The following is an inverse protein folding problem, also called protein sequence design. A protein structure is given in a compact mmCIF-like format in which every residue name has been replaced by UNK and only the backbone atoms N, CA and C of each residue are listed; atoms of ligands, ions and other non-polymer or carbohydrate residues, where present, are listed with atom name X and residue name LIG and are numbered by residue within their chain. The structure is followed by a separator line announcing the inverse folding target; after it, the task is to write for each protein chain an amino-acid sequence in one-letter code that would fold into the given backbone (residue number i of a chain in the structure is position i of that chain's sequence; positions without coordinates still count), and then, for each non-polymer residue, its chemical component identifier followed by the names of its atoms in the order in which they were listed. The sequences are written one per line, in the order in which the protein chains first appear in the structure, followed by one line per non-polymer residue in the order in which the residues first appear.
data_IF_550891273111
#
_entry.id   IF_550891273111
#
_cell.length_a   1.000
_cell.length_b   1.000
_cell.length_c   1.000
_cell.angle_alpha   90.00
_cell.angle_beta   90.00
_cell.angle_gamma   90.00
#
_symmetry.space_group_name_H-M   'P 1'
#
loop_
_entity.id
_entity.type
_entity.pdbx_description
1 polymer ?
#
# COMPACT_ATOMS: atom_id res chain seq x y z
N UNK A 1 3.31 14.18 29.05
CA UNK A 1 2.30 13.78 28.29
C UNK A 1 2.51 12.76 26.76
N UNK A 2 2.49 11.73 26.85
CA UNK A 2 3.06 10.79 26.02
C UNK A 2 1.84 10.72 25.05
N UNK A 3 1.79 11.73 23.82
CA UNK A 3 1.00 11.73 23.00
C UNK A 3 1.40 10.31 21.72
N UNK A 4 0.51 9.55 22.21
CA UNK A 4 0.95 8.20 21.35
C UNK A 4 0.55 8.77 19.68
N UNK A 5 1.85 8.61 19.05
CA UNK A 5 1.43 9.06 17.09
C UNK A 5 0.66 8.57 16.32
N UNK A 6 0.38 7.47 16.71
CA UNK A 6 -0.47 6.42 16.28
C UNK A 6 -1.98 5.95 16.82
N UNK A 7 -3.18 6.99 17.13
CA UNK A 7 -3.91 6.74 17.58
C UNK A 7 -4.80 5.56 17.02
N UNK A 8 -5.51 4.53 17.60
CA UNK A 8 -6.35 3.49 17.01
C UNK A 8 -7.57 4.31 16.97
N UNK A 9 -8.13 4.27 15.46
CA UNK A 9 -9.55 5.32 15.23
C UNK A 9 -10.43 4.25 15.87
N UNK A 10 -11.21 5.15 17.01
CA UNK A 10 -12.29 4.47 17.28
C UNK A 10 -13.45 4.09 16.55
N UNK A 11 -14.08 2.98 16.41
CA UNK A 11 -14.86 3.20 15.74
C UNK A 11 -16.37 3.74 15.54
N UNK A 12 -16.66 4.32 16.07
CA UNK A 12 -17.83 5.45 16.63
C UNK A 12 -17.97 6.71 15.93
N UNK A 13 -17.20 7.45 15.57
CA UNK A 13 -16.91 8.32 14.73
C UNK A 13 -17.30 8.23 13.04
N UNK A 14 -18.21 7.31 12.72
CA UNK A 14 -18.60 7.46 11.15
C UNK A 14 -20.02 7.92 10.83
N UNK A 15 -19.90 8.95 10.82
CA UNK A 15 -20.76 9.51 10.33
C UNK A 15 -20.85 10.77 9.99
N UNK A 16 -19.70 10.20 8.71
CA UNK A 16 -19.61 11.75 7.40
C UNK A 16 -20.17 10.85 6.23
N UNK A 17 -21.39 11.32 5.24
CA UNK A 17 -21.57 11.07 3.86
C UNK A 17 -20.24 11.16 3.10
N UNK A 18 -19.34 10.24 3.11
CA UNK A 18 -18.41 9.64 1.75
C UNK A 18 -17.60 8.24 2.56
N UNK A 19 -17.91 7.48 2.85
CA UNK A 19 -17.38 6.65 3.29
C UNK A 19 -16.35 6.14 2.40
N UNK A 20 -14.78 6.79 3.01
CA UNK A 20 -13.77 6.95 1.94
C UNK A 20 -13.43 4.96 1.74
N UNK A 21 -13.51 5.24 0.66
CA UNK A 21 -13.24 3.39 0.50
C UNK A 21 -11.81 3.35 0.45
N UNK A 22 -11.43 3.44 1.41
CA UNK A 22 -9.79 2.41 1.76
C UNK A 22 -9.66 0.97 1.74
N UNK A 23 -8.79 0.45 0.57
CA UNK A 23 -9.31 -1.33 0.92
C UNK A 23 -8.65 -1.66 1.91
N UNK A 24 -9.30 -2.23 2.95
CA UNK A 24 -8.67 -2.37 4.12
C UNK A 24 -8.31 -3.82 3.80
N UNK A 25 -8.94 -4.84 3.20
CA UNK A 25 -9.17 -6.14 3.22
C UNK A 25 -8.69 -6.53 1.16
N UNK A 26 -7.67 -7.25 1.56
CA UNK A 26 -7.35 -7.81 -0.25
C UNK A 26 -8.23 -7.96 -1.23
N UNK A 27 -9.40 -8.93 -0.34
CA UNK A 27 -10.93 -9.53 -0.92
C UNK A 27 -11.90 -8.22 -1.45
N UNK A 28 -12.30 -6.96 -0.53
CA UNK A 28 -12.69 -5.84 -1.64
C UNK A 28 -12.03 -4.74 -2.22
N UNK A 29 -10.67 -4.58 -2.48
CA UNK A 29 -10.18 -4.95 -3.47
C UNK A 29 -10.33 -5.36 -4.91
N UNK A 30 -9.82 -7.08 -4.69
CA UNK A 30 -10.02 -8.11 -5.30
C UNK A 30 -11.54 -7.83 -6.43
N UNK A 31 -12.65 -7.53 -5.34
CA UNK A 31 -14.07 -7.40 -5.41
C UNK A 31 -14.65 -6.11 -6.88
N UNK A 32 -13.71 -5.41 -6.20
CA UNK A 32 -14.21 -3.67 -7.14
C UNK A 32 -12.84 -4.05 -8.42
N UNK A 33 -11.93 -5.00 -8.41
CA UNK A 33 -11.21 -5.26 -9.48
C UNK A 33 -11.97 -5.73 -10.59
N UNK A 34 -12.46 -6.73 -10.40
CA UNK A 34 -13.38 -7.57 -10.99
C UNK A 34 -14.06 -7.43 -11.89
N UNK A 35 -14.89 -6.44 -10.90
CA UNK A 35 -16.35 -5.47 -11.34
C UNK A 35 -16.10 -4.12 -12.02
N UNK A 36 -15.09 -3.83 -11.78
CA UNK A 36 -14.38 -2.59 -12.69
C UNK A 36 -15.31 -1.38 -11.93
N UNK A 37 -15.24 -1.16 -10.86
CA UNK A 37 -16.00 -0.34 -10.78
C UNK A 37 -15.58 0.85 -9.08
N UNK A 38 -16.38 1.79 -8.68
CA UNK A 38 -15.37 2.37 -7.82
C UNK A 38 -14.53 3.36 -8.29
N UNK A 39 -13.12 3.09 -7.27
CA UNK A 39 -12.30 3.85 -7.73
C UNK A 39 -11.61 3.69 -9.32
N UNK A 40 -11.34 2.41 -9.82
CA UNK A 40 -11.46 1.83 -11.33
C UNK A 40 -12.26 3.07 -11.96
N UNK A 41 -13.46 3.22 -11.64
CA UNK A 41 -14.55 3.50 -12.68
C UNK A 41 -14.10 5.57 -12.61
N UNK A 42 -13.93 6.07 -11.25
CA UNK A 42 -13.51 7.45 -11.22
C UNK A 42 -12.32 7.85 -11.99
N UNK A 43 -11.19 6.78 -12.20
CA UNK A 43 -9.76 7.11 -13.31
C UNK A 43 -10.08 7.42 -14.58
N UNK A 44 -11.34 7.12 -14.92
CA UNK A 44 -11.75 7.03 -16.47
C UNK A 44 -12.02 8.69 -16.37
N UNK A 45 -12.35 8.85 -15.61
CA UNK A 45 -12.57 10.64 -16.45
C UNK A 45 -12.07 11.42 -15.90
N UNK A 46 -10.77 11.27 -15.64
CA UNK A 46 -9.70 12.55 -15.39
C UNK A 46 -8.25 12.16 -15.57
N UNK A 47 -7.87 13.15 -16.91
CA UNK A 47 -7.25 12.55 -18.19
C UNK A 47 -5.59 13.56 -17.42
N UNK A 48 -6.33 14.10 -16.50
CA UNK A 48 -4.72 15.42 -16.41
C UNK A 48 -3.33 15.13 -15.72
N UNK A 49 -3.71 14.18 -14.74
CA UNK A 49 -2.44 13.29 -14.08
C UNK A 49 -2.56 11.71 -13.20
N UNK A 50 -1.82 10.80 -14.93
CA UNK A 50 -2.98 9.20 -15.03
C UNK A 50 -1.82 8.59 -13.70
N UNK A 51 -3.51 8.23 -12.91
CA UNK A 51 -3.48 7.32 -11.61
C UNK A 51 -2.06 6.46 -12.17
N UNK A 52 -1.21 5.75 -11.04
CA UNK A 52 -0.03 5.33 -10.93
C UNK A 52 -0.48 3.47 -11.21
N UNK A 53 -0.01 3.06 -11.54
CA UNK A 53 -0.33 1.35 -11.88
C UNK A 53 -0.98 0.82 -11.05
N UNK A 54 -0.53 0.87 -9.47
CA UNK A 54 -1.22 0.31 -8.18
C UNK A 54 -2.45 0.78 -8.06
N UNK A 55 -3.33 0.95 -8.79
CA UNK A 55 -4.75 1.92 -8.00
C UNK A 55 -5.43 0.94 -6.73
N UNK A 56 -4.59 -0.10 -6.08
CA UNK A 56 -5.24 -0.44 -4.62
C UNK A 56 -4.64 0.56 -3.53
N UNK A 57 -3.22 1.53 -4.32
CA UNK A 57 -2.96 2.24 -2.97
C UNK A 57 -3.43 3.69 -2.98
N UNK A 58 -4.63 3.62 -2.38
CA UNK A 58 -5.34 4.91 -2.23
C UNK A 58 -4.70 5.24 -1.12
N UNK A 59 -5.13 6.78 -1.34
CA UNK A 59 -4.52 7.78 -0.27
C UNK A 59 -5.96 8.19 0.83
N UNK A 60 -5.79 8.74 2.07
CA UNK A 60 -6.59 8.88 3.28
C UNK A 60 -8.31 9.58 2.33
N UNK A 61 -7.91 10.23 1.54
CA UNK A 61 -8.70 10.86 0.33
C UNK A 61 -10.16 10.20 -0.05
N UNK A 62 -9.31 8.93 -0.57
CA UNK A 62 -9.99 8.13 -1.57
C UNK A 62 -9.85 7.94 -3.11
N UNK A 63 -8.54 8.88 -3.52
CA UNK A 63 -7.50 9.12 -4.26
C UNK A 63 -6.81 7.76 -4.71
N UNK A 64 -6.21 7.47 -5.64
CA UNK A 64 -5.01 7.02 -5.84
C UNK A 64 -3.68 7.81 -6.22
N UNK A 65 -2.97 7.10 -5.09
CA UNK A 65 -1.68 7.73 -5.29
C UNK A 65 -1.03 7.94 -6.89
N UNK A 66 -0.20 9.07 -7.63
CA UNK A 66 0.05 9.48 -8.42
C UNK A 66 1.05 8.40 -8.86
N UNK A 67 1.08 8.69 -10.49
CA UNK A 67 2.49 7.83 -10.63
C UNK A 67 3.65 8.11 -10.30
N UNK A 68 3.89 9.05 -9.62
CA UNK A 68 5.15 9.95 -9.12
C UNK A 68 5.24 9.64 -7.75
N UNK A 69 4.07 9.48 -6.96
CA UNK A 69 3.70 9.16 -5.52
C UNK A 69 4.41 7.55 -5.57
N UNK A 70 3.76 6.74 -6.59
CA UNK A 70 4.06 5.25 -6.49
C UNK A 70 5.82 5.26 -7.19
N UNK A 71 6.22 5.66 -8.20
CA UNK A 71 8.02 6.10 -8.39
C UNK A 71 8.88 5.91 -7.07
N UNK A 72 8.34 7.04 -6.02
CA UNK A 72 8.84 7.41 -5.14
C UNK A 72 8.72 5.91 -4.25
N UNK A 73 7.27 5.46 -4.07
CA UNK A 73 7.32 4.16 -3.72
C UNK A 73 8.28 2.92 -3.70
N UNK A 74 8.47 2.69 -5.02
CA UNK A 74 9.39 1.93 -5.81
C UNK A 74 10.50 2.41 -5.37
N UNK A 75 10.95 3.15 -5.07
CA UNK A 75 12.62 3.67 -5.16
C UNK A 75 13.01 3.21 -3.49
N UNK A 76 12.22 3.54 -2.80
CA UNK A 76 12.49 3.14 -1.26
C UNK A 76 11.86 1.75 -0.99
N UNK A 77 10.75 1.28 -2.12
CA UNK A 77 11.08 -0.10 -1.78
C UNK A 77 12.56 -0.88 -2.32
N UNK A 78 12.47 -0.38 -3.45
CA UNK A 78 14.12 -0.46 -3.83
C UNK A 78 15.97 -0.79 -3.07
N UNK A 79 15.57 0.38 -2.55
CA UNK A 79 16.23 0.57 -0.97
C UNK A 79 16.07 -0.45 -0.15
N UNK A 80 15.34 -0.49 0.60
CA UNK A 80 14.65 -1.36 1.45
C UNK A 80 15.04 -2.64 1.37
N UNK A 81 15.16 -3.23 0.28
CA UNK A 81 15.49 -4.62 -0.26
C UNK A 81 16.90 -4.93 -0.87
N UNK A 82 17.20 -4.09 -1.44
CA UNK A 82 19.13 -3.77 -1.07
C UNK A 82 19.69 -3.82 0.51
N UNK A 83 19.04 -3.39 1.29
CA UNK A 83 19.55 -3.33 2.34
C UNK A 83 19.26 -4.73 3.08
N UNK A 84 18.33 -5.38 2.82
CA UNK A 84 17.62 -6.74 3.27
C UNK A 84 18.83 -7.16 2.70
N UNK A 85 18.89 -7.11 1.95
CA UNK A 85 20.12 -8.09 0.52
C UNK A 85 21.48 -8.47 1.37
N UNK A 86 21.77 -7.33 1.56
CA UNK A 86 23.65 -6.29 2.46
C UNK A 86 23.35 -7.64 3.61
N UNK A 87 22.57 -7.07 4.21
CA UNK A 87 22.23 -8.31 5.19
C UNK A 87 22.03 -9.96 5.70
N UNK A 88 21.41 -10.47 4.29
CA UNK A 88 21.12 -11.67 4.09
C UNK A 88 19.56 -11.96 4.76
N UNK A 89 18.99 -11.01 4.91
CA UNK A 89 17.52 -11.54 5.09
C UNK A 89 16.76 -11.19 3.91
N UNK A 90 17.08 -11.40 2.48
CA UNK A 90 16.96 -11.62 1.08
C UNK A 90 17.61 -12.78 0.47
N UNK A 91 16.37 -13.53 0.42
CA UNK A 91 16.60 -14.97 -0.34
C UNK A 91 16.87 -14.12 -2.44
N UNK A 92 16.93 -15.38 -3.01
CA UNK A 92 17.06 -15.13 -4.86
C UNK A 92 15.70 -14.02 -5.17
N UNK A 93 14.50 -14.52 -4.08
CA UNK A 93 13.36 -14.24 -4.44
C UNK A 93 13.02 -13.40 -3.32
N UNK A 94 11.68 -12.56 -3.69
CA UNK A 94 10.64 -12.29 -2.85
C UNK A 94 9.67 -13.02 -1.69
N UNK A 95 9.58 -14.28 -2.48
CA UNK A 95 9.06 -15.63 -1.90
C UNK A 95 9.90 -16.25 -0.98
N UNK A 96 11.08 -16.09 -1.40
CA UNK A 96 12.32 -16.96 -0.60
C UNK A 96 13.11 -16.04 0.73
N UNK A 97 12.68 -14.95 0.78
CA UNK A 97 12.74 -13.58 1.75
C UNK A 97 12.27 -14.14 3.51
N UNK A 98 12.71 -14.48 4.17
CA UNK A 98 12.69 -14.75 5.21
C UNK A 98 11.75 -13.56 6.47
N UNK A 99 11.30 -14.43 7.24
CA UNK A 99 10.19 -14.18 8.06
C UNK A 99 10.82 -12.06 8.31
N UNK A 100 11.51 -11.69 8.80
CA UNK A 100 12.56 -10.63 8.90
C UNK A 100 12.54 -10.29 8.83
N UNK A 101 13.15 -10.59 7.26
CA UNK A 101 13.18 -9.27 5.92
C UNK A 101 11.50 -8.87 5.88
N UNK A 102 10.37 -9.83 5.62
CA UNK A 102 9.54 -9.62 5.24
C UNK A 102 8.81 -8.05 6.23
N UNK A 103 9.14 -9.16 7.96
CA UNK A 103 8.58 -8.19 8.60
C UNK A 103 9.58 -6.25 8.62
N UNK A 104 10.49 -6.72 7.83
CA UNK A 104 11.43 -5.38 8.00
C UNK A 104 10.38 -4.51 7.36
N UNK A 105 10.60 -5.14 5.98
CA UNK A 105 9.58 -4.35 4.53
C UNK A 105 8.60 -3.72 5.06
N UNK A 106 8.17 -4.38 5.08
CA UNK A 106 6.28 -3.69 5.63
C UNK A 106 6.27 -3.02 6.42
N UNK A 107 6.64 -2.95 7.64
CA UNK A 107 7.39 -1.76 8.51
C UNK A 107 7.82 -0.97 8.29
N UNK A 108 8.93 -0.40 6.78
CA UNK A 108 9.46 0.75 6.27
C UNK A 108 8.48 1.14 5.47
N UNK A 109 7.81 0.04 4.71
CA UNK A 109 7.32 0.64 3.61
C UNK A 109 5.63 1.68 4.36
N UNK A 110 5.10 1.16 5.11
CA UNK A 110 4.73 1.38 6.26
C UNK A 110 4.97 2.85 7.06
N UNK A 111 5.86 2.67 7.62
CA UNK A 111 6.99 4.02 8.53
C UNK A 111 6.93 4.93 7.32
N UNK A 112 6.76 4.95 5.85
CA UNK A 112 7.61 5.96 4.90
C UNK A 112 5.79 6.69 4.21
N UNK A 113 4.84 5.49 4.08
CA UNK A 113 4.10 6.07 3.59
C UNK A 113 2.73 5.41 3.80
N UNK A 114 1.79 6.18 3.79
CA UNK A 114 0.31 6.37 4.68
C UNK A 114 -1.11 5.20 3.86
N UNK A 115 -0.01 5.11 2.53
CA UNK A 115 -1.24 4.45 1.96
C UNK A 115 -1.12 2.76 2.10
N UNK A 116 0.10 2.48 2.98
CA UNK A 116 0.10 1.04 3.36
C UNK A 116 -0.40 1.00 4.52
N UNK A 117 -0.81 2.17 5.57
CA UNK A 117 -1.45 1.68 6.88
C UNK A 117 -2.75 1.30 6.46
N UNK A 118 -3.57 1.65 5.66
CA UNK A 118 -4.96 1.21 5.57
C UNK A 118 -4.99 0.15 4.66
N UNK A 119 -4.39 -1.24 5.39
CA UNK A 119 -4.70 -2.41 5.69
C UNK A 119 -4.72 -3.48 6.28
N UNK A 120 -5.23 -4.80 6.06
CA UNK A 120 -4.96 -5.93 6.89
C UNK A 120 -4.02 -6.35 6.48
N UNK A 121 -3.28 -6.72 7.49
CA UNK A 121 -2.08 -8.17 7.65
C UNK A 121 -0.93 -7.51 6.32
N UNK A 122 -0.49 -6.07 6.24
CA UNK A 122 0.61 -5.47 5.17
C UNK A 122 -0.13 -5.87 3.62
N UNK A 123 -1.52 -6.34 3.57
CA UNK A 123 -1.74 -6.98 2.18
C UNK A 123 -1.28 -6.32 1.09
N UNK A 124 -1.42 -4.58 1.21
CA UNK A 124 -0.61 -3.64 0.12
C UNK A 124 0.59 -3.82 -0.13
N UNK A 125 1.74 -3.80 0.78
CA UNK A 125 3.45 -3.65 1.04
C UNK A 125 3.49 -5.03 0.47
N UNK A 126 2.24 -6.44 0.86
CA UNK A 126 2.50 -7.64 0.18
C UNK A 126 2.75 -7.91 -1.29
N UNK A 127 1.51 -6.79 -1.79
CA UNK A 127 1.29 -7.39 -3.40
C UNK A 127 2.24 -6.06 -3.93
N UNK A 128 2.42 -5.16 -3.32
CA UNK A 128 3.70 -4.48 -3.64
C UNK A 128 4.68 -5.09 -4.17
N UNK A 129 5.49 -5.58 -3.58
CA UNK A 129 6.82 -6.38 -3.35
C UNK A 129 6.42 -7.46 -4.43
N UNK A 130 5.60 -8.52 -4.31
CA UNK A 130 5.80 -9.51 -5.60
C UNK A 130 5.31 -8.78 -6.67
N UNK A 131 5.07 -7.38 -6.80
CA UNK A 131 4.37 -7.23 -8.30
C UNK A 131 6.26 -6.48 -8.93
N UNK A 132 6.93 -6.08 -7.90
CA UNK A 132 8.21 -5.09 -8.24
C UNK A 132 9.45 -6.12 -7.40
N UNK A 133 9.10 -6.36 -7.26
CA UNK A 133 10.64 -8.03 -6.52
C UNK A 133 10.42 -9.21 -7.68
N UNK A 134 11.96 -9.92 -7.69
CA UNK A 134 11.51 -11.00 -8.49
C UNK A 134 10.85 -11.98 -7.47
N UNK A 135 10.05 -12.95 -8.45
CA UNK A 135 9.40 -14.09 -7.63
C UNK A 135 10.20 -15.70 -7.82
#
# INVERSE_FOLDING_TARGET
MNIDPYPLLDELTIDQPLAQKVFYRKVDWTNEKKKNCGVLEALNVDDNLGPGPCHYLVQKDGSVASAEDQETMRNEARAAWTTMKIYGHCGTTWTKTDTFGQSFFYRHMRARFSEFWYCAHDWKARQFATTYFPA
#
